data_IF_892643112592
#
_entry.id   IF_892643112592
#
_cell.length_a   1.000
_cell.length_b   1.000
_cell.length_c   1.000
_cell.angle_alpha   90.00
_cell.angle_beta   90.00
_cell.angle_gamma   90.00
#
_symmetry.space_group_name_H-M   'P 1'
#
loop_
_entity.id
_entity.type
_entity.pdbx_description
1 polymer ?
#
# COMPACT_ATOMS: atom_id res chain seq x y z
N UNK A 1 12.88 -7.68 1.57
CA UNK A 1 11.53 -7.58 3.31
C UNK A 1 10.37 -8.10 2.56
N UNK A 2 9.73 -8.00 1.26
CA UNK A 2 8.47 -8.11 0.75
C UNK A 2 8.90 -10.15 0.96
N UNK A 3 9.38 -10.29 0.02
CA UNK A 3 9.46 -12.09 -0.17
C UNK A 3 9.71 -13.15 1.50
N UNK A 4 10.41 -12.39 2.43
CA UNK A 4 10.19 -12.17 3.87
C UNK A 4 9.04 -12.15 4.72
N UNK A 5 7.65 -11.39 4.31
CA UNK A 5 6.68 -10.92 4.66
C UNK A 5 5.51 -12.05 4.46
N UNK A 6 5.42 -11.90 2.85
CA UNK A 6 4.55 -12.83 2.06
C UNK A 6 4.85 -14.53 2.21
N UNK A 7 6.22 -15.07 2.38
CA UNK A 7 6.66 -16.22 3.09
C UNK A 7 7.08 -16.94 1.75
N UNK A 8 7.49 -16.36 0.46
CA UNK A 8 7.23 -16.55 -0.84
C UNK A 8 8.29 -15.83 -1.83
N UNK A 9 9.22 -17.08 -1.76
CA UNK A 9 10.84 -16.68 -2.69
C UNK A 9 10.13 -16.56 -4.33
N UNK A 10 9.11 -16.97 -4.83
CA UNK A 10 8.93 -17.10 -6.20
C UNK A 10 8.43 -15.70 -6.32
N UNK A 11 8.10 -14.71 -5.32
CA UNK A 11 7.70 -13.02 -5.98
C UNK A 11 8.98 -12.72 -6.43
N UNK A 12 8.94 -12.62 -7.90
CA UNK A 12 9.93 -11.50 -8.44
C UNK A 12 9.44 -10.01 -7.86
N UNK A 13 10.22 -8.82 -7.68
CA UNK A 13 10.34 -7.96 -7.04
C UNK A 13 11.53 -7.03 -8.05
N UNK A 14 11.19 -5.77 -8.54
CA UNK A 14 12.48 -4.93 -9.06
C UNK A 14 11.73 -3.44 -8.37
N UNK A 15 12.50 -2.83 -7.28
CA UNK A 15 12.50 -1.48 -6.89
C UNK A 15 13.54 -0.16 -7.42
N UNK A 16 13.07 0.99 -7.25
CA UNK A 16 13.66 2.15 -7.77
C UNK A 16 13.35 2.93 -6.70
N UNK A 17 14.40 3.56 -5.79
CA UNK A 17 13.61 4.55 -4.33
C UNK A 17 14.76 5.78 -5.00
N UNK A 18 13.55 6.79 -4.98
CA UNK A 18 13.87 7.99 -4.64
C UNK A 18 13.65 9.08 -4.35
N UNK A 19 14.54 10.14 -3.26
CA UNK A 19 14.65 11.21 -2.98
C UNK A 19 13.88 12.40 -3.47
N UNK A 20 12.75 12.97 -3.00
CA UNK A 20 11.65 13.68 -3.65
C UNK A 20 11.18 14.87 -2.46
N UNK A 21 11.42 16.06 -3.11
CA UNK A 21 11.22 17.29 -1.35
C UNK A 21 10.05 17.26 -0.61
N UNK A 22 9.87 16.38 -0.30
CA UNK A 22 8.25 16.43 0.35
C UNK A 22 9.06 16.29 1.79
N UNK A 23 8.07 16.62 2.74
CA UNK A 23 8.86 16.28 4.20
C UNK A 23 8.26 14.92 4.78
N UNK A 24 7.07 14.55 4.62
CA UNK A 24 6.17 13.31 5.17
C UNK A 24 5.68 12.51 4.52
N UNK A 25 5.61 11.67 4.24
CA UNK A 25 5.00 10.65 3.36
C UNK A 25 5.56 10.47 2.12
N UNK A 26 5.36 8.64 1.97
CA UNK A 26 6.41 8.41 1.36
C UNK A 26 5.14 7.89 -0.17
N UNK A 27 5.37 7.89 -1.49
CA UNK A 27 4.33 7.64 -2.30
C UNK A 27 5.15 6.72 -3.10
N UNK A 28 4.83 5.32 -3.79
CA UNK A 28 5.15 4.36 -4.62
C UNK A 28 3.81 4.52 -5.56
N UNK A 29 4.71 4.30 -6.62
CA UNK A 29 3.63 3.68 -8.47
C UNK A 29 4.13 2.09 -7.90
N UNK A 30 3.11 1.33 -8.01
CA UNK A 30 2.87 0.13 -7.87
C UNK A 30 2.82 -0.38 -8.84
N UNK A 31 3.42 -1.21 -9.65
CA UNK A 31 2.77 -2.75 -10.82
C UNK A 31 2.70 -3.58 -10.13
N UNK A 32 1.68 -4.32 -10.35
CA UNK A 32 1.92 -5.90 -9.59
C UNK A 32 1.24 -6.68 -10.61
N UNK A 33 1.34 -8.14 -11.01
CA UNK A 33 1.08 -9.01 -12.29
C UNK A 33 0.71 -9.86 -11.16
N UNK A 34 -1.07 -10.27 -11.05
CA UNK A 34 -1.79 -11.28 -10.12
C UNK A 34 -1.67 -13.09 -11.20
N UNK A 35 -1.34 -13.49 -10.29
CA UNK A 35 -1.53 -15.26 -10.54
C UNK A 35 -2.92 -15.60 -11.48
N UNK A 36 -4.17 -14.87 -11.29
CA UNK A 36 -5.25 -14.95 -11.80
C UNK A 36 -5.94 -13.35 -12.42
N UNK A 37 -6.42 -13.33 -13.09
CA UNK A 37 -7.44 -12.11 -13.82
C UNK A 37 -8.12 -11.13 -12.24
N UNK A 38 -7.47 -10.02 -12.22
CA UNK A 38 -8.25 -9.41 -10.78
C UNK A 38 -8.38 -8.06 -11.37
N UNK A 39 -9.74 -7.38 -11.62
CA UNK A 39 -10.40 -6.30 -12.06
C UNK A 39 -10.06 -5.36 -11.27
N UNK A 40 -10.18 -3.84 -11.16
CA UNK A 40 -9.91 -2.88 -10.97
C UNK A 40 -10.51 -2.87 -9.64
N UNK A 41 -11.80 -2.90 -9.90
CA UNK A 41 -13.34 -3.06 -9.20
C UNK A 41 -13.02 -4.04 -8.11
N UNK A 42 -13.13 -4.87 -8.70
CA UNK A 42 -12.33 -6.47 -7.12
C UNK A 42 -11.04 -5.76 -6.66
N UNK A 43 -10.44 -5.16 -7.01
CA UNK A 43 -9.11 -4.69 -6.37
C UNK A 43 -9.47 -4.08 -5.08
N UNK A 44 -10.17 -2.51 -5.81
CA UNK A 44 -10.60 -1.34 -4.61
C UNK A 44 -11.76 -2.27 -3.70
N UNK A 45 -12.53 -3.25 -3.90
CA UNK A 45 -13.29 -3.59 -2.94
C UNK A 45 -12.54 -4.83 -1.87
N UNK A 46 -11.00 -5.53 -1.92
CA UNK A 46 -10.68 -5.75 -1.74
C UNK A 46 -10.11 -4.98 -0.35
N UNK A 47 -9.57 -4.20 -1.18
CA UNK A 47 -8.58 -3.06 -0.72
C UNK A 47 -9.20 -2.14 0.80
N UNK A 48 -10.68 -1.68 0.32
CA UNK A 48 -11.58 -1.20 1.00
C UNK A 48 -11.89 -1.97 2.53
N UNK A 49 -11.77 -3.46 2.55
CA UNK A 49 -11.86 -4.29 3.40
C UNK A 49 -10.64 -4.94 4.56
N UNK A 50 -9.16 -4.13 3.91
CA UNK A 50 -7.79 -4.27 4.37
C UNK A 50 -7.89 -3.92 6.00
N UNK A 51 -7.75 -3.64 6.62
CA UNK A 51 -7.30 -3.11 8.02
C UNK A 51 -5.84 -2.22 7.35
N UNK A 52 -6.54 -0.97 8.32
CA UNK A 52 -5.27 0.05 8.10
C UNK A 52 -5.32 0.36 6.54
N UNK A 53 -5.86 0.06 5.56
CA UNK A 53 -5.91 0.69 3.85
C UNK A 53 -7.52 1.71 4.07
N UNK A 54 -6.91 2.97 3.72
CA UNK A 54 -8.12 3.42 3.03
C UNK A 54 -8.26 3.73 1.32
N UNK A 55 -8.88 3.42 0.95
CA UNK A 55 -9.01 3.62 -0.56
C UNK A 55 -9.43 5.24 -1.11
N UNK A 56 -8.49 5.65 -1.83
CA UNK A 56 -9.17 7.12 -2.33
C UNK A 56 -8.74 6.95 -3.90
N UNK A 57 -9.92 6.66 -4.77
CA UNK A 57 -9.65 6.78 -6.20
C UNK A 57 -10.76 6.89 -6.90
N UNK A 58 -11.37 8.40 -7.16
CA UNK A 58 -12.25 8.80 -7.86
C UNK A 58 -11.51 10.40 -8.30
N UNK A 59 -10.62 9.61 -9.57
CA UNK A 59 -10.02 10.62 -10.44
C UNK A 59 -10.57 11.77 -11.53
N UNK A 60 -12.24 11.07 -11.57
CA UNK A 60 -13.12 12.19 -11.79
C UNK A 60 -13.46 13.53 -10.73
N UNK A 61 -13.07 13.03 -9.85
CA UNK A 61 -13.27 14.12 -8.72
C UNK A 61 -11.78 15.05 -8.45
N UNK A 62 -10.63 14.52 -9.04
CA UNK A 62 -9.28 14.99 -8.50
C UNK A 62 -9.08 13.95 -6.88
N UNK A 63 -9.76 13.02 -6.69
CA UNK A 63 -9.27 12.48 -5.69
C UNK A 63 -8.47 11.06 -5.50
N UNK A 64 -7.42 11.37 -5.27
CA UNK A 64 -6.39 10.29 -5.18
C UNK A 64 -5.30 10.74 -3.99
N UNK A 65 -4.63 9.45 -3.26
CA UNK A 65 -3.75 10.01 -2.51
C UNK A 65 -2.88 10.66 -2.90
N UNK A 66 -2.39 11.64 -1.40
CA UNK A 66 -1.54 12.89 -1.70
C UNK A 66 -0.89 12.21 -0.54
N UNK A 67 0.22 12.78 -0.16
CA UNK A 67 1.72 12.58 0.81
C UNK A 67 1.11 13.73 1.76
N UNK A 68 0.61 14.39 1.87
CA UNK A 68 0.05 15.74 2.48
C UNK A 68 -1.21 15.45 3.34
N UNK A 69 -2.02 14.45 2.32
CA UNK A 69 -3.42 13.89 3.12
C UNK A 69 -3.11 12.04 4.10
N UNK A 70 -1.46 11.87 3.98
CA UNK A 70 -1.40 11.08 4.72
C UNK A 70 -0.63 11.13 5.85
N UNK A 71 0.16 12.36 5.92
CA UNK A 71 0.72 12.86 6.89
C UNK A 71 0.26 12.58 8.27
N UNK A 72 0.82 12.59 9.53
CA UNK A 72 0.24 12.54 10.69
C UNK A 72 -1.07 11.77 10.50
N UNK A 73 -1.23 10.25 9.73
CA UNK A 73 -1.96 9.68 10.04
C UNK A 73 -1.66 8.05 9.69
N UNK A 74 -2.29 7.06 10.11
CA UNK A 74 -1.98 5.74 10.50
C UNK A 74 -2.82 4.78 9.73
N UNK A 75 -2.97 5.01 8.28
CA UNK A 75 -3.86 4.62 7.75
C UNK A 75 -2.92 4.55 6.45
N UNK A 76 -2.50 3.79 5.67
CA UNK A 76 -2.14 3.47 3.95
C UNK A 76 -2.93 4.19 3.07
N UNK A 77 -2.85 5.32 2.31
CA UNK A 77 -4.04 5.43 1.28
C UNK A 77 -3.78 4.81 0.22
N UNK A 78 -4.75 4.55 -1.03
CA UNK A 78 -4.71 3.36 -1.85
C UNK A 78 -5.42 4.20 -3.07
N UNK A 79 -5.15 5.02 -4.28
CA UNK A 79 -5.62 4.71 -5.18
C UNK A 79 -5.22 4.60 -6.56
N UNK A 80 -5.61 5.09 -7.80
CA UNK A 80 -5.28 5.37 -9.14
C UNK A 80 -5.20 4.37 -9.79
N UNK A 81 -6.31 2.93 -8.98
CA UNK A 81 -6.12 1.85 -9.40
C UNK A 81 -6.74 1.40 -10.67
N UNK A 82 -5.64 1.04 -11.61
CA UNK A 82 -6.74 0.26 -13.49
C UNK A 82 -5.34 -0.88 -13.00
N UNK A 83 -6.20 -1.11 -14.65
CA UNK A 83 -5.29 -2.39 -15.74
C UNK A 83 -4.06 -1.77 -16.35
N UNK A 84 -2.93 -2.80 -15.72
CA UNK A 84 -1.75 -2.15 -16.96
C UNK A 84 -1.96 -3.50 -18.08
N UNK A 85 -2.06 -2.34 -19.13
CA UNK A 85 -1.95 -2.85 -20.33
C UNK A 85 -1.17 -3.70 -20.91
N UNK A 86 -0.05 -3.71 -20.47
CA UNK A 86 1.40 -4.00 -21.08
C UNK A 86 1.89 -5.64 -20.49
N UNK A 87 0.73 -6.18 -19.18
CA UNK A 87 0.59 -7.91 -19.13
C UNK A 87 -0.50 -8.23 -18.89
N UNK A 88 -0.72 -9.81 -18.78
CA UNK A 88 -1.87 -10.41 -18.82
C UNK A 88 -2.72 -9.73 -17.39
N UNK A 89 -2.19 -10.24 -16.49
CA UNK A 89 -3.01 -10.02 -14.98
C UNK A 89 -2.29 -8.84 -14.70
N UNK A 90 -2.16 -7.70 -15.37
CA UNK A 90 -1.48 -6.77 -14.44
C UNK A 90 -2.18 -4.98 -14.00
N UNK A 91 -1.82 -5.00 -12.60
CA UNK A 91 -2.68 -3.29 -12.45
C UNK A 91 -1.63 -2.52 -12.06
N UNK A 92 -1.78 -1.58 -12.11
CA UNK A 92 -1.02 -0.14 -11.56
C UNK A 92 -1.93 0.79 -10.69
N UNK A 93 -1.36 0.94 -9.29
CA UNK A 93 -1.87 1.49 -7.76
C UNK A 93 -0.66 2.82 -7.69
N UNK A 94 -1.26 3.57 -7.01
CA UNK A 94 -0.43 4.50 -6.12
C UNK A 94 -0.73 4.83 -5.21
N UNK A 95 0.22 4.02 -3.93
CA UNK A 95 0.10 3.92 -2.68
C UNK A 95 1.30 5.22 -1.80
N UNK A 96 0.07 5.60 -0.67
CA UNK A 96 1.37 6.67 -0.22
C UNK A 96 0.71 6.31 1.53
N UNK A 97 2.04 6.55 2.03
CA UNK A 97 1.86 6.59 3.89
C UNK A 97 2.70 7.25 4.62
N UNK A 98 2.14 7.95 5.79
CA UNK A 98 3.35 8.42 6.78
C UNK A 98 4.69 7.57 6.85
N UNK A 99 5.49 7.80 6.63
CA UNK A 99 7.00 6.89 6.92
C UNK A 99 7.37 7.05 8.14
N UNK A 100 7.12 7.97 8.79
CA UNK A 100 7.19 8.02 10.55
C UNK A 100 6.36 7.33 11.36
N UNK A 101 4.81 7.39 11.10
CA UNK A 101 4.05 6.54 11.42
C UNK A 101 3.63 5.52 11.14
N UNK A 102 3.26 5.52 10.04
CA UNK A 102 2.77 3.76 9.36
C UNK A 102 4.00 2.89 9.08
N UNK A 103 4.82 3.51 8.23
CA UNK A 103 6.22 3.36 7.73
C UNK A 103 7.16 2.61 9.18
N UNK A 104 6.79 3.43 10.37
CA UNK A 104 8.01 2.73 11.25
C UNK A 104 7.07 2.42 12.79
N UNK A 105 7.03 3.63 13.56
CA UNK A 105 6.36 3.64 15.02
C UNK A 105 4.75 3.05 15.17
N UNK A 106 3.94 3.05 14.22
CA UNK A 106 2.47 2.74 14.56
C UNK A 106 2.66 1.28 14.37
N UNK A 107 3.66 0.60 13.33
CA UNK A 107 3.61 -0.68 12.93
C UNK A 107 4.67 -1.47 14.02
N UNK A 108 5.22 -0.56 14.74
CA UNK A 108 6.29 -1.69 15.89
C UNK A 108 4.78 -1.65 17.00
N UNK A 109 4.22 -0.48 17.31
CA UNK A 109 3.42 -0.48 18.72
C UNK A 109 2.24 -1.41 18.26
N UNK A 110 1.85 -1.45 17.13
CA UNK A 110 0.92 -2.48 16.73
C UNK A 110 1.64 -3.86 16.99
N UNK A 111 2.54 -4.33 16.72
CA UNK A 111 3.37 -5.72 16.87
C UNK A 111 3.27 -5.77 18.31
N UNK A 112 3.47 -4.91 19.37
CA UNK A 112 3.66 -4.93 20.81
C UNK A 112 2.13 -5.14 21.41
N UNK A 113 1.16 -4.18 20.87
CA UNK A 113 -0.12 -4.78 20.98
C UNK A 113 -0.47 -5.68 20.59
N UNK A 114 -0.29 -6.77 19.51
CA UNK A 114 -0.52 -7.80 19.04
C UNK A 114 -0.12 -9.15 20.00
N UNK A 115 1.12 -8.81 20.21
CA UNK A 115 2.32 -9.74 21.21
C UNK A 115 1.19 -9.98 22.79
N UNK A 116 0.86 -8.67 23.47
CA UNK A 116 0.30 -8.84 24.48
C UNK A 116 -1.02 -9.33 24.50
N UNK A 117 -2.03 -8.99 23.62
CA UNK A 117 -3.24 -9.71 22.70
C UNK A 117 -2.99 -11.17 22.65
N UNK A 118 -2.23 -11.82 22.08
CA UNK A 118 -1.71 -12.94 22.20
C UNK A 118 -0.93 -13.66 22.94
N UNK A 119 -0.77 -13.28 24.28
CA UNK A 119 -0.22 -13.35 25.36
C UNK A 119 1.36 -14.15 25.28
N UNK A 120 1.57 -13.77 24.40
CA UNK A 120 3.28 -13.45 24.43
C UNK A 120 4.27 -12.93 24.99
N UNK A 121 3.77 -12.01 25.51
CA UNK A 121 4.34 -10.70 26.37
C UNK A 121 3.74 -11.33 27.57
#
# INVERSE_FOLDING_TARGET
ETRKIFEDDSIAVCATTVRVPVYFGHSEAVNIETRRPLSPGEARSLLERAAGVQVVDDPGQAQYPMPIDAAGRDVTLVGRIRDDLSVENGLVMWVVADNIRKGAATNAVQIAELLVERGLK
#
